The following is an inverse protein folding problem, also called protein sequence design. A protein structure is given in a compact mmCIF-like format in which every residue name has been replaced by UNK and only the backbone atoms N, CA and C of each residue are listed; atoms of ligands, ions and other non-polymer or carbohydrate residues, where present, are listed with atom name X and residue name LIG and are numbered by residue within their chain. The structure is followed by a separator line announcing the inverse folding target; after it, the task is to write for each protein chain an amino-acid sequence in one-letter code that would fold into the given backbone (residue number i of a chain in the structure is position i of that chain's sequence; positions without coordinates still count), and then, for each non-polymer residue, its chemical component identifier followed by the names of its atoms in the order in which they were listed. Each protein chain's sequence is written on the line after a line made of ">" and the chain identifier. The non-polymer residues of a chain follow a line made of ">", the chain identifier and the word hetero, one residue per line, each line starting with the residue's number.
data_IF_912434883239
#
_entry.id   IF_912434883239
#
_cell.length_a   1.000
_cell.length_b   1.000
_cell.length_c   1.000
_cell.angle_alpha   90.00
_cell.angle_beta   90.00
_cell.angle_gamma   90.00
#
_symmetry.space_group_name_H-M   'P 1'
#
loop_
_entity.id
_entity.type
_entity.pdbx_description
1 polymer ?
#
# COMPACT_ATOMS: atom_id res chain seq x y z
N UNK A 1 -52.58 -16.14 -23.30
CA UNK A 1 -51.38 -17.03 -21.97
C UNK A 1 -51.22 -15.94 -20.90
N UNK A 2 -51.89 -15.70 -20.16
CA UNK A 2 -51.88 -15.00 -19.17
C UNK A 2 -50.79 -15.31 -17.85
N UNK A 3 -49.61 -15.25 -17.99
CA UNK A 3 -48.39 -16.00 -17.66
C UNK A 3 -48.00 -14.92 -16.15
N UNK A 4 -48.16 -13.70 -16.36
CA UNK A 4 -48.12 -13.10 -14.81
C UNK A 4 -49.19 -12.48 -13.87
N UNK A 5 -49.84 -12.93 -14.13
CA UNK A 5 -51.17 -12.64 -13.21
C UNK A 5 -51.17 -13.84 -12.24
N UNK A 6 -50.61 -15.19 -12.75
CA UNK A 6 -50.43 -16.26 -12.12
C UNK A 6 -49.27 -16.49 -11.56
N UNK A 7 -48.03 -15.75 -11.43
CA UNK A 7 -46.64 -15.61 -10.91
C UNK A 7 -47.17 -14.73 -9.27
N UNK A 8 -47.88 -13.18 -9.73
CA UNK A 8 -48.00 -12.65 -8.56
C UNK A 8 -49.07 -13.41 -7.33
N UNK A 9 -50.15 -14.46 -7.93
CA UNK A 9 -51.11 -14.99 -6.79
C UNK A 9 -50.16 -16.11 -6.06
N UNK A 10 -49.04 -16.59 -7.23
CA UNK A 10 -48.46 -17.53 -6.30
C UNK A 10 -47.12 -17.10 -5.56
N UNK A 11 -47.05 -15.87 -5.40
CA UNK A 11 -46.15 -14.81 -4.58
C UNK A 11 -47.06 -14.58 -3.44
N UNK A 12 -48.62 -14.15 -3.71
CA UNK A 12 -49.12 -13.33 -2.50
C UNK A 12 -49.83 -14.84 -1.43
N UNK A 13 -50.23 -16.37 -2.26
CA UNK A 13 -50.08 -17.40 -1.70
C UNK A 13 -48.97 -17.83 -0.74
N UNK A 14 -47.79 -17.38 -1.19
CA UNK A 14 -46.46 -17.89 -0.24
C UNK A 14 -45.97 -17.13 0.48
N UNK A 15 -46.57 -15.64 0.07
CA UNK A 15 -46.48 -15.11 1.28
C UNK A 15 -47.42 -15.02 2.41
N UNK A 16 -48.70 -15.26 1.89
CA UNK A 16 -49.62 -15.65 2.98
C UNK A 16 -49.49 -16.95 3.90
N UNK A 17 -48.49 -17.52 3.10
CA UNK A 17 -48.69 -18.99 4.16
C UNK A 17 -47.21 -18.93 5.15
N UNK A 18 -46.76 -17.57 5.24
CA UNK A 18 -45.77 -17.20 6.37
C UNK A 18 -44.68 -17.92 6.68
N UNK A 19 -44.57 -19.29 6.34
CA UNK A 19 -43.40 -19.99 5.65
C UNK A 19 -42.56 -19.71 4.83
N UNK A 20 -43.23 -19.48 3.62
CA UNK A 20 -42.91 -19.59 2.30
C UNK A 20 -42.49 -17.50 2.23
N UNK A 21 -43.64 -16.98 2.73
CA UNK A 21 -42.84 -15.58 3.04
C UNK A 21 -41.73 -15.27 3.68
N UNK A 22 -41.17 -16.45 4.34
CA UNK A 22 -39.54 -15.86 5.29
C UNK A 22 -38.79 -15.86 4.32
N UNK A 23 -38.99 -17.22 3.66
CA UNK A 23 -37.96 -17.63 2.02
C UNK A 23 -37.67 -16.37 1.34
N UNK A 24 -39.01 -15.82 0.73
CA UNK A 24 -38.83 -14.99 -0.35
C UNK A 24 -38.68 -13.44 0.36
N UNK A 25 -38.45 -13.25 1.90
CA UNK A 25 -38.12 -11.73 1.90
C UNK A 25 -36.77 -12.01 2.49
N UNK A 26 -36.05 -13.45 2.71
CA UNK A 26 -34.47 -13.47 2.86
C UNK A 26 -33.98 -13.44 1.27
N UNK A 27 -34.77 -13.87 0.48
CA UNK A 27 -34.38 -13.79 -0.83
C UNK A 27 -33.67 -12.01 -1.41
N UNK A 28 -34.52 -11.69 -0.94
CA UNK A 28 -34.69 -10.04 -1.34
C UNK A 28 -34.18 -9.42 -0.58
N UNK A 29 -33.79 -9.73 0.71
CA UNK A 29 -32.55 -8.82 1.64
C UNK A 29 -31.41 -9.36 1.12
N UNK A 30 -31.01 -10.54 0.77
CA UNK A 30 -29.90 -10.85 0.27
C UNK A 30 -29.58 -10.24 -1.04
N UNK A 31 -30.71 -9.88 -2.36
CA UNK A 31 -30.27 -8.98 -3.01
C UNK A 31 -29.89 -7.74 -2.86
N UNK A 32 -30.49 -7.16 -2.04
CA UNK A 32 -30.48 -5.85 -1.48
C UNK A 32 -29.13 -5.69 -0.72
N UNK A 33 -28.64 -6.56 -0.26
CA UNK A 33 -27.32 -6.14 0.59
C UNK A 33 -26.39 -6.67 -0.65
N UNK A 34 -26.17 -7.43 -1.34
CA UNK A 34 -25.29 -7.30 -3.20
C UNK A 34 -25.39 -6.03 -3.43
N UNK A 35 -26.61 -5.49 -3.80
CA UNK A 35 -27.00 -4.53 -4.23
C UNK A 35 -26.35 -3.46 -3.82
N UNK A 36 -26.22 -3.10 -2.45
CA UNK A 36 -25.58 -2.02 -1.43
C UNK A 36 -24.29 -2.50 -1.45
N UNK A 37 -23.11 -3.18 -1.55
CA UNK A 37 -22.13 -3.73 -1.73
C UNK A 37 -21.68 -3.12 -3.16
N UNK A 38 -22.41 -3.48 -4.00
CA UNK A 38 -21.98 -3.37 -5.51
C UNK A 38 -22.00 -1.56 -5.89
N UNK A 39 -23.43 -1.09 -5.41
CA UNK A 39 -23.33 0.49 -5.19
C UNK A 39 -22.08 1.13 -4.37
N UNK A 40 -21.45 0.52 -2.99
CA UNK A 40 -20.57 0.90 -2.51
C UNK A 40 -19.13 1.27 -3.08
N UNK A 41 -18.59 0.12 -4.16
CA UNK A 41 -17.68 -0.55 -4.46
C UNK A 41 -17.69 0.71 -5.79
N UNK A 42 -18.95 0.61 -6.51
CA UNK A 42 -18.81 1.40 -7.70
C UNK A 42 -19.03 2.66 -7.40
N UNK A 43 -19.39 3.51 -6.39
CA UNK A 43 -19.24 4.84 -5.34
C UNK A 43 -17.85 4.97 -5.25
N UNK A 44 -17.29 4.13 -4.71
CA UNK A 44 -15.76 4.51 -4.56
C UNK A 44 -14.27 4.49 -5.32
N UNK A 45 -14.94 3.59 -6.52
CA UNK A 45 -14.39 3.67 -7.72
C UNK A 45 -14.72 5.25 -8.59
N UNK A 46 -15.75 5.86 -8.83
CA UNK A 46 -16.38 7.01 -9.26
C UNK A 46 -15.47 8.09 -8.56
N UNK A 47 -15.40 8.07 -7.33
CA UNK A 47 -14.72 9.07 -6.59
C UNK A 47 -12.92 9.12 -6.90
N UNK A 48 -12.28 8.26 -6.90
CA UNK A 48 -11.32 7.88 -7.62
C UNK A 48 -11.14 8.01 -9.17
N UNK A 49 -11.86 8.27 -10.20
CA UNK A 49 -12.11 8.64 -11.38
C UNK A 49 -12.28 10.02 -11.36
N UNK A 50 -12.57 11.05 -10.27
CA UNK A 50 -12.25 12.45 -10.24
C UNK A 50 -11.03 13.06 -10.19
N UNK A 51 -10.21 12.07 -9.59
CA UNK A 51 -8.83 12.62 -9.30
C UNK A 51 -8.16 12.26 -10.89
N UNK A 52 -7.01 13.55 -10.79
CA UNK A 52 -6.64 13.34 -11.87
C UNK A 52 -5.90 11.93 -12.10
N UNK A 53 -5.59 11.21 -13.26
CA UNK A 53 -4.53 10.17 -13.71
C UNK A 53 -3.51 10.02 -13.28
N UNK A 54 -3.23 8.81 -12.53
CA UNK A 54 -1.45 9.05 -12.26
C UNK A 54 -0.48 9.11 -13.40
N UNK A 55 0.48 10.63 -13.13
CA UNK A 55 0.74 10.96 -14.38
C UNK A 55 1.71 9.75 -15.14
N UNK A 56 1.49 9.95 -16.59
CA UNK A 56 1.89 8.75 -17.53
C UNK A 56 3.90 8.68 -17.61
N UNK A 57 4.15 7.97 -17.87
CA UNK A 57 5.63 7.45 -17.87
C UNK A 57 6.61 8.74 -18.63
N UNK A 58 5.94 9.12 -19.78
CA UNK A 58 6.28 10.56 -20.41
C UNK A 58 5.84 12.00 -19.90
N UNK A 59 5.12 12.00 -18.83
CA UNK A 59 4.87 12.95 -17.67
C UNK A 59 6.02 13.23 -17.30
N UNK A 60 6.55 12.05 -16.45
CA UNK A 60 7.59 11.86 -16.11
C UNK A 60 8.36 13.09 -15.62
N UNK A 61 8.67 13.89 -14.74
CA UNK A 61 9.90 14.86 -14.79
C UNK A 61 11.11 13.87 -15.39
N UNK A 62 11.94 14.91 -16.09
CA UNK A 62 12.90 14.11 -16.99
C UNK A 62 14.27 14.33 -15.42
N UNK A 63 15.04 13.61 -15.55
CA UNK A 63 16.34 12.94 -15.11
C UNK A 63 17.06 14.56 -14.71
N UNK A 64 17.22 15.50 -14.15
CA UNK A 64 17.83 16.76 -14.01
C UNK A 64 19.35 16.26 -14.71
N UNK A 65 19.88 17.63 -15.61
CA UNK A 65 21.43 17.13 -15.94
C UNK A 65 22.13 17.17 -15.36
N UNK A 66 22.25 17.57 -13.82
CA UNK A 66 23.32 17.64 -12.83
C UNK A 66 22.63 17.05 -11.84
N UNK A 67 23.20 16.16 -10.72
CA UNK A 67 23.04 16.05 -9.65
C UNK A 67 22.68 16.95 -8.65
N UNK A 68 21.65 17.53 -8.36
CA UNK A 68 21.32 18.28 -7.44
C UNK A 68 21.11 17.62 -5.75
N UNK A 69 21.65 16.84 -5.84
CA UNK A 69 22.20 16.57 -4.11
C UNK A 69 23.33 15.67 -4.01
N UNK A 70 24.26 16.48 -3.21
CA UNK A 70 25.38 15.59 -2.31
C UNK A 70 24.87 14.46 -2.26
N UNK A 71 25.33 13.29 -2.68
CA UNK A 71 24.62 11.62 -2.38
C UNK A 71 25.72 11.99 -0.56
N UNK A 72 25.00 12.16 0.66
CA UNK A 72 25.80 12.04 1.81
C UNK A 72 25.17 10.50 1.88
N UNK A 73 26.47 9.41 1.80
CA UNK A 73 26.09 8.18 2.34
C UNK A 73 25.92 8.22 4.14
N UNK A 74 24.70 8.45 4.27
CA UNK A 74 24.03 7.83 5.67
C UNK A 74 25.11 6.60 6.04
N UNK A 75 25.33 6.70 6.90
CA UNK A 75 25.95 5.42 7.80
C UNK A 75 25.28 4.46 8.32
N UNK A 76 24.77 3.87 7.43
CA UNK A 76 23.97 2.79 7.57
C UNK A 76 24.03 2.15 8.48
N UNK A 77 23.44 1.53 9.95
CA UNK A 77 23.72 0.71 10.68
C UNK A 77 24.20 -0.63 10.23
N UNK A 78 25.03 -2.07 10.66
CA UNK A 78 25.42 -2.76 9.99
C UNK A 78 24.34 -3.89 9.94
N UNK A 79 23.76 -3.32 8.67
CA UNK A 79 22.59 -3.89 7.56
C UNK A 79 22.98 -5.22 7.45
N UNK A 80 23.12 -6.93 7.89
CA UNK A 80 23.66 -8.05 7.66
C UNK A 80 22.51 -8.85 7.63
N UNK A 81 21.95 -9.53 6.23
CA UNK A 81 20.90 -10.29 6.07
C UNK A 81 21.54 -11.23 7.38
N UNK A 82 20.54 -12.62 7.35
CA UNK A 82 21.05 -13.86 7.73
C UNK A 82 21.56 -14.43 6.93
N UNK A 83 22.71 -15.00 7.30
CA UNK A 83 23.65 -15.72 6.18
C UNK A 83 23.19 -16.93 5.46
N UNK A 84 21.55 -17.65 6.08
CA UNK A 84 21.10 -18.99 5.53
C UNK A 84 20.22 -18.18 4.28
N UNK A 85 20.10 -16.78 3.73
CA UNK A 85 19.61 -16.31 3.20
C UNK A 85 17.79 -15.99 2.81
N UNK A 86 17.59 -16.21 4.24
CA UNK A 86 15.82 -16.04 4.60
C UNK A 86 15.63 -14.59 4.50
N UNK A 87 14.62 -14.46 3.88
CA UNK A 87 14.19 -12.94 3.94
C UNK A 87 13.73 -12.80 5.28
N UNK A 88 13.55 -11.72 6.54
CA UNK A 88 13.44 -11.37 7.90
C UNK A 88 11.87 -11.17 7.62
N UNK A 89 11.22 -12.35 8.54
CA UNK A 89 9.48 -11.78 8.36
C UNK A 89 9.64 -10.29 9.16
N UNK A 90 8.70 -9.59 9.01
CA UNK A 90 8.16 -8.13 9.91
C UNK A 90 8.39 -8.36 11.20
N UNK A 91 8.38 -9.95 12.14
CA UNK A 91 9.11 -9.67 13.34
C UNK A 91 10.61 -9.63 13.59
N UNK A 92 10.72 -10.16 12.77
CA UNK A 92 12.34 -10.79 12.35
C UNK A 92 12.89 -9.16 12.28
N UNK A 93 12.67 -8.32 12.07
CA UNK A 93 13.28 -6.76 11.09
C UNK A 93 13.90 -5.84 12.18
N UNK A 94 13.33 -6.75 14.01
CA UNK A 94 14.00 -5.72 15.16
C UNK A 94 13.93 -4.23 15.21
N UNK A 95 14.29 -3.68 15.22
CA UNK A 95 15.06 -2.03 15.31
C UNK A 95 15.21 -1.67 14.25
N UNK A 96 15.53 -2.44 13.18
CA UNK A 96 16.15 -1.69 12.07
C UNK A 96 14.96 -1.15 10.89
N UNK A 97 14.05 -0.99 11.23
CA UNK A 97 12.75 -0.44 10.81
C UNK A 97 12.26 0.60 11.24
N UNK A 98 12.86 1.15 12.55
CA UNK A 98 12.85 1.95 13.58
C UNK A 98 13.53 2.98 14.37
N UNK A 99 15.28 2.50 13.52
CA UNK A 99 16.50 3.26 14.03
C UNK A 99 15.93 5.05 12.68
N UNK A 100 16.03 5.91 14.33
CA UNK A 100 16.60 7.19 13.85
C UNK A 100 17.72 7.35 13.26
N UNK A 101 17.94 7.78 12.35
CA UNK A 101 19.33 8.18 11.57
C UNK A 101 19.46 8.86 12.54
N UNK A 102 21.08 8.24 13.29
CA UNK A 102 22.09 8.90 14.24
C UNK A 102 22.62 10.15 13.11
N UNK A 103 22.57 11.40 13.42
CA UNK A 103 23.14 12.45 12.49
C UNK A 103 24.72 12.67 13.39
N UNK A 104 25.46 12.09 13.09
CA UNK A 104 27.15 12.24 13.59
C UNK A 104 27.03 13.98 13.99
N UNK A 105 27.93 13.44 15.47
CA UNK A 105 27.91 14.85 16.00
C UNK A 105 28.92 15.69 15.17
N UNK A 106 29.33 16.70 14.81
CA UNK A 106 30.52 16.98 14.41
C UNK A 106 31.67 16.89 15.52
N UNK A 107 32.03 16.22 16.32
CA UNK A 107 32.90 16.16 16.77
C UNK A 107 34.77 15.45 16.58
N UNK A 108 34.34 14.28 15.17
CA UNK A 108 35.45 13.95 15.23
C UNK A 108 36.32 14.34 13.91
N UNK A 109 36.70 16.33 13.92
CA UNK A 109 37.25 16.53 12.96
C UNK A 109 38.39 17.11 13.46
N UNK A 110 39.16 17.05 14.12
CA UNK A 110 40.59 17.70 14.92
C UNK A 110 41.12 16.24 15.49
N UNK A 111 41.65 15.52 14.09
CA UNK A 111 43.68 14.98 14.74
C UNK A 111 44.22 15.34 13.61
N UNK A 112 45.14 16.16 13.54
CA UNK A 112 46.29 15.87 12.81
C UNK A 112 46.92 14.80 12.49
N UNK A 113 47.24 13.97 11.78
CA UNK A 113 47.92 12.66 11.51
C UNK A 113 49.52 12.78 10.79
N UNK A 114 50.30 12.76 11.88
CA UNK A 114 51.33 13.17 11.67
C UNK A 114 52.20 12.55 10.35
N UNK A 115 52.88 13.69 9.35
CA UNK A 115 53.90 13.62 8.11
C UNK A 115 55.02 12.48 8.71
N UNK A 116 55.15 11.53 8.12
CA UNK A 116 56.34 10.61 8.27
C UNK A 116 56.34 9.70 6.69
N UNK A 117 57.11 10.65 6.21
CA UNK A 117 58.43 9.99 5.70
C UNK A 117 58.49 9.77 3.81
N UNK A 118 59.59 10.45 3.44
CA UNK A 118 60.59 10.03 2.14
C UNK A 118 61.55 11.18 1.99
N UNK A 119 62.58 10.49 1.82
CA UNK A 119 64.25 10.50 1.71
C UNK A 119 64.87 11.26 0.62
N UNK A 120 64.98 12.16 0.67
CA UNK A 120 66.76 12.43 -0.66
C UNK A 120 66.44 13.10 -2.00
N UNK A 121 67.30 13.06 -2.59
CA UNK A 121 68.54 13.65 -2.55
C UNK A 121 69.26 15.06 -2.85
N UNK A 122 70.23 15.72 -2.64
CA UNK A 122 71.93 16.25 -3.22
C UNK A 122 72.80 16.77 -2.53
#
# INVERSE_FOLDING_TARGET
>A
MDVSNGDLSSLALTLADGRGATGVIMGIVGVALVGVLIGAVWLGRRRRAQELPPPRPEEQPLRPDHRSHIEQRDVHGDDSFPPDGRGLSPYELGDHGSETIHRDSDEQRDRPQGDQGTQTPQ
#
